data_IF_288327439246
#
_entry.id   IF_288327439246
#
_cell.length_a   1.000
_cell.length_b   1.000
_cell.length_c   1.000
_cell.angle_alpha   90.00
_cell.angle_beta   90.00
_cell.angle_gamma   90.00
#
_symmetry.space_group_name_H-M   'P 1'
#
loop_
_entity.id
_entity.type
_entity.pdbx_description
1 polymer ?
#
# COMPACT_ATOMS: atom_id res chain seq x y z
N UNK A 1 -2.74 60.46 -6.89
CA UNK A 1 -3.70 59.30 -7.03
C UNK A 1 -3.00 58.35 -6.30
N UNK A 2 -2.68 57.53 -5.71
CA UNK A 2 -1.98 56.24 -5.29
C UNK A 2 -2.57 54.43 -5.15
N UNK A 3 -1.86 54.30 -6.30
CA UNK A 3 -2.43 52.61 -6.45
C UNK A 3 -1.05 51.67 -5.39
N UNK A 4 -1.43 51.27 -4.34
CA UNK A 4 -1.48 50.05 -3.73
C UNK A 4 -1.88 49.26 -3.44
N UNK A 5 -1.96 48.09 -4.46
CA UNK A 5 -2.78 46.78 -4.05
C UNK A 5 -2.46 45.79 -4.70
N UNK A 6 -1.53 45.45 -5.64
CA UNK A 6 -0.91 44.32 -6.22
C UNK A 6 -0.20 43.45 -5.44
N UNK A 7 0.80 43.92 -4.73
CA UNK A 7 2.15 42.92 -3.67
C UNK A 7 1.33 42.49 -3.39
N UNK A 8 0.17 41.72 -2.63
CA UNK A 8 -0.20 40.71 -1.25
C UNK A 8 -0.63 39.47 -1.86
N UNK A 9 -1.16 39.36 -3.10
CA UNK A 9 -1.93 38.20 -3.91
C UNK A 9 -0.83 37.07 -4.35
N UNK A 10 0.38 38.31 -4.64
CA UNK A 10 1.54 37.57 -5.69
C UNK A 10 2.51 36.43 -4.66
N UNK A 11 2.31 36.64 -2.69
CA UNK A 11 3.22 35.97 -2.31
C UNK A 11 2.32 34.81 -1.80
N UNK A 12 1.06 35.09 -1.77
CA UNK A 12 0.36 34.16 -0.61
C UNK A 12 0.49 32.62 -2.44
N UNK A 13 -0.02 32.94 -3.67
CA UNK A 13 0.08 31.90 -4.34
C UNK A 13 1.52 31.18 -4.80
N UNK A 14 2.79 32.39 -4.76
CA UNK A 14 4.31 31.41 -4.21
C UNK A 14 4.29 30.54 -3.49
N UNK A 15 4.08 31.25 -2.08
CA UNK A 15 3.80 30.35 -0.83
C UNK A 15 3.14 29.13 -1.05
N UNK A 16 1.56 29.15 -1.60
CA UNK A 16 1.02 27.80 -1.71
C UNK A 16 1.76 26.73 -2.68
N UNK A 17 2.48 27.19 -4.14
CA UNK A 17 2.96 26.32 -4.68
C UNK A 17 4.03 25.62 -4.20
N UNK A 18 5.04 26.49 -3.32
CA UNK A 18 6.25 26.03 -3.33
C UNK A 18 5.76 24.90 -2.09
N UNK A 19 4.80 24.92 -0.77
CA UNK A 19 4.40 23.69 -0.28
C UNK A 19 4.01 22.95 -0.73
N UNK A 20 2.91 23.18 -1.76
CA UNK A 20 2.63 21.58 -2.72
C UNK A 20 3.60 21.26 -3.46
N UNK A 21 4.67 21.78 -3.67
CA UNK A 21 5.85 21.11 -4.03
C UNK A 21 6.67 20.53 -3.76
N UNK A 22 7.12 20.79 -2.22
CA UNK A 22 7.75 19.96 -1.49
C UNK A 22 7.21 19.24 -0.63
N UNK A 23 5.80 18.94 -0.47
CA UNK A 23 5.45 17.46 -0.16
C UNK A 23 5.90 16.31 -1.57
N UNK A 24 5.52 16.90 -2.26
CA UNK A 24 5.64 15.64 -3.58
C UNK A 24 7.62 15.63 -3.46
N UNK A 25 7.90 16.03 -3.07
CA UNK A 25 9.69 15.92 -2.76
C UNK A 25 10.26 15.16 -1.68
N UNK A 26 9.37 14.67 -0.73
CA UNK A 26 9.69 14.11 0.51
C UNK A 26 9.23 12.55 0.59
N UNK A 27 8.12 12.33 -0.74
CA UNK A 27 7.53 10.98 -0.45
C UNK A 27 8.65 10.50 -1.76
N UNK A 28 9.61 10.02 -2.49
CA UNK A 28 10.28 9.14 -3.28
C UNK A 28 8.60 7.96 -3.30
N UNK A 29 8.21 8.05 -4.49
CA UNK A 29 7.61 7.12 -5.26
C UNK A 29 8.37 5.97 -5.98
N UNK A 30 9.64 5.83 -5.17
CA UNK A 30 10.06 4.49 -4.97
C UNK A 30 8.86 3.74 -4.49
N UNK A 31 8.22 3.20 -4.71
CA UNK A 31 7.63 1.63 -4.33
C UNK A 31 8.86 1.18 -3.66
N UNK A 32 8.28 0.83 -2.65
CA UNK A 32 9.34 -0.23 -1.64
C UNK A 32 9.41 -1.44 -2.56
N UNK A 33 10.29 -1.72 -3.33
CA UNK A 33 10.26 -2.63 -3.69
C UNK A 33 10.53 -3.93 -3.05
N UNK A 34 9.12 -4.71 -2.77
CA UNK A 34 8.65 -5.95 -1.56
C UNK A 34 10.33 -6.99 -1.96
N UNK A 35 11.38 -6.65 -0.97
CA UNK A 35 12.36 -7.75 -1.28
C UNK A 35 11.69 -8.66 -1.24
N UNK A 36 11.73 -10.02 -2.06
CA UNK A 36 11.09 -11.16 -2.14
C UNK A 36 12.07 -11.62 -0.94
N UNK A 37 10.79 -12.34 0.15
CA UNK A 37 11.22 -12.86 1.11
C UNK A 37 12.29 -14.46 0.68
N UNK A 38 12.19 -15.21 1.80
CA UNK A 38 12.75 -16.21 1.83
C UNK A 38 11.23 -16.56 0.89
N UNK A 39 12.03 -18.24 0.15
CA UNK A 39 10.95 -18.31 -0.27
C UNK A 39 10.12 -20.00 0.22
N UNK A 40 8.87 -19.55 0.66
CA UNK A 40 8.32 -20.48 1.25
C UNK A 40 7.67 -21.62 0.83
N UNK A 41 8.28 -23.09 0.78
CA UNK A 41 7.78 -23.95 0.27
C UNK A 41 6.07 -24.30 0.59
N UNK A 42 5.43 -24.16 -0.82
CA UNK A 42 4.03 -24.64 -0.51
C UNK A 42 3.77 -26.10 -1.49
N UNK A 43 3.88 -26.94 -0.26
CA UNK A 43 3.77 -28.10 -1.02
C UNK A 43 2.80 -28.66 -2.02
N UNK A 44 2.49 -29.02 -3.18
CA UNK A 44 1.57 -29.07 -3.83
C UNK A 44 1.20 -30.59 -3.19
N UNK A 45 0.21 -30.97 -2.38
CA UNK A 45 -0.45 -31.93 -1.81
C UNK A 45 -1.19 -32.17 -3.24
N UNK A 46 -1.18 -33.55 -3.36
CA UNK A 46 -2.30 -33.67 -4.99
C UNK A 46 -3.55 -33.64 -4.66
N UNK A 47 -3.82 -32.95 -5.92
CA UNK A 47 -5.72 -32.78 -5.71
C UNK A 47 -5.84 -31.43 -5.67
N UNK A 48 -6.13 -30.81 -6.58
CA UNK A 48 -6.62 -29.50 -6.83
C UNK A 48 -6.28 -28.23 -5.58
N UNK A 49 -5.06 -28.77 -4.93
CA UNK A 49 -4.47 -27.31 -3.68
C UNK A 49 -3.93 -26.28 -4.06
N UNK A 50 -4.67 -25.50 -5.33
CA UNK A 50 -3.62 -24.59 -5.98
C UNK A 50 -4.34 -23.64 -6.46
N UNK A 51 -5.06 -22.70 -5.79
CA UNK A 51 -5.33 -21.90 -5.98
C UNK A 51 -5.43 -20.90 -5.04
N UNK A 52 -3.93 -20.67 -3.86
CA UNK A 52 -4.30 -19.45 -2.59
C UNK A 52 -4.02 -18.24 -3.61
N UNK A 53 -5.47 -17.01 -2.99
CA UNK A 53 -5.37 -16.47 -3.60
C UNK A 53 -4.81 -15.14 -2.31
N UNK A 54 -4.00 -14.17 -2.39
CA UNK A 54 -3.95 -12.83 -1.43
C UNK A 54 -4.64 -11.60 -1.96
N UNK A 55 -5.42 -10.83 -0.90
CA UNK A 55 -5.80 -9.57 -1.49
C UNK A 55 -5.04 -8.77 0.05
N UNK A 56 -4.57 -7.61 -0.77
CA UNK A 56 -3.47 -7.00 0.03
C UNK A 56 -4.49 -5.37 0.21
N UNK A 57 -5.09 -4.93 1.61
CA UNK A 57 -5.65 -3.75 1.33
C UNK A 57 -4.91 -2.39 1.24
N UNK A 58 -5.42 -1.67 0.22
CA UNK A 58 -4.69 -0.49 -0.35
C UNK A 58 -4.51 0.61 0.38
N UNK A 59 -5.25 0.70 1.61
CA UNK A 59 -5.18 2.20 2.71
C UNK A 59 -4.50 1.23 4.13
N UNK A 60 -4.21 0.13 4.06
CA UNK A 60 -3.28 -0.25 5.07
C UNK A 60 -3.07 -2.01 4.78
N UNK A 61 -1.64 -1.65 4.23
CA UNK A 61 -1.02 -3.14 3.59
C UNK A 61 -0.57 -3.80 4.27
N UNK A 62 -0.68 -3.91 6.22
CA UNK A 62 -0.89 -4.54 6.90
C UNK A 62 -2.30 -5.40 7.28
N UNK A 63 -2.91 -4.84 6.45
CA UNK A 63 -4.17 -5.62 6.35
C UNK A 63 -4.56 -6.75 5.05
N UNK A 64 -4.32 -8.17 5.19
CA UNK A 64 -4.36 -9.29 4.55
C UNK A 64 -5.31 -9.91 4.52
N UNK A 65 -6.22 -10.41 3.71
CA UNK A 65 -7.15 -11.37 3.25
C UNK A 65 -6.49 -12.84 2.26
N UNK A 66 -6.30 -13.81 3.18
CA UNK A 66 -6.01 -14.79 2.15
C UNK A 66 -7.45 -15.95 2.17
N UNK A 67 -7.53 -16.13 0.65
CA UNK A 67 -8.29 -17.77 0.19
C UNK A 67 -7.43 -18.47 0.00
N UNK A 68 -7.71 -19.76 0.84
CA UNK A 68 -7.11 -20.84 0.61
C UNK A 68 -7.87 -22.37 0.56
N UNK A 69 -7.56 -23.45 0.12
CA UNK A 69 -7.71 -24.75 -0.23
C UNK A 69 -7.07 -25.74 0.78
N UNK A 70 -7.58 -26.34 1.93
CA UNK A 70 -6.70 -27.46 2.71
C UNK A 70 -7.63 -28.41 2.94
N UNK A 71 -6.67 -30.05 1.91
CA UNK A 71 -7.13 -31.24 2.28
C UNK A 71 -8.93 -31.21 1.67
N UNK A 72 -9.02 -30.04 0.58
CA UNK A 72 -10.39 -30.43 -0.32
C UNK A 72 -11.57 -29.17 0.42
N UNK A 73 -11.35 -28.72 1.99
CA UNK A 73 -11.78 -27.41 2.32
C UNK A 73 -11.48 -26.37 2.07
N UNK A 74 -12.04 -25.92 1.57
CA UNK A 74 -12.20 -24.30 1.24
C UNK A 74 -11.96 -23.24 2.52
N UNK A 75 -11.43 -22.28 2.67
CA UNK A 75 -11.30 -21.18 3.62
C UNK A 75 -10.87 -19.75 3.46
N UNK A 76 -11.20 -18.91 4.04
CA UNK A 76 -11.14 -17.81 4.31
C UNK A 76 -10.09 -17.51 5.35
N UNK A 77 -8.83 -16.97 5.68
CA UNK A 77 -8.07 -16.37 6.31
C UNK A 77 -7.34 -14.70 6.41
N UNK A 78 -7.36 -14.02 7.71
CA UNK A 78 -7.29 -12.82 7.65
C UNK A 78 -6.00 -12.46 8.83
N UNK A 79 -5.74 -11.27 8.51
CA UNK A 79 -4.13 -11.11 8.92
C UNK A 79 -4.10 -9.29 9.23
N UNK A 80 -3.89 -8.57 10.66
CA UNK A 80 -3.82 -6.99 10.34
C UNK A 80 -2.48 -7.15 10.63
N UNK A 81 -1.28 -7.73 10.80
CA UNK A 81 0.02 -7.61 10.89
C UNK A 81 1.02 -7.58 10.08
N UNK A 82 0.22 -7.80 8.84
CA UNK A 82 1.79 -7.88 7.55
C UNK A 82 1.62 -9.59 7.45
N UNK A 83 0.78 -10.48 7.99
CA UNK A 83 0.77 -11.79 7.71
C UNK A 83 1.52 -12.81 8.68
N UNK A 84 1.87 -12.14 9.97
CA UNK A 84 2.54 -12.08 10.85
C UNK A 84 1.57 -13.60 12.14
N UNK A 85 0.69 -12.93 11.71
CA UNK A 85 -0.51 -14.21 12.39
C UNK A 85 -1.78 -14.11 11.48
N UNK A 86 -2.67 -15.39 11.65
CA UNK A 86 -3.73 -15.23 11.01
C UNK A 86 -5.08 -16.02 11.72
N UNK A 87 -5.94 -15.27 11.82
CA UNK A 87 -7.16 -15.70 12.12
C UNK A 87 -8.46 -16.33 10.86
#
# INVERSE_FOLDING_TARGET
>A
MRARGRRRIGGVVVSLLVTTAMIAVAYPLGAADPLPGTAVPVSPVGGNQVEPSIAVNPTNPRNLVAGYIDNGRCGVAWSYNGGATWD
#
